data_IF_948561837892
#
_entry.id   IF_948561837892
#
_cell.length_a   1.000
_cell.length_b   1.000
_cell.length_c   1.000
_cell.angle_alpha   90.00
_cell.angle_beta   90.00
_cell.angle_gamma   90.00
#
_symmetry.space_group_name_H-M   'P 1'
#
loop_
_entity.id
_entity.type
_entity.pdbx_description
1 polymer ?
#
# COMPACT_ATOMS: atom_id res chain seq x y z
N UNK A 1 27.16 -25.04 6.29
CA UNK A 1 26.47 -25.27 5.16
C UNK A 1 25.47 -24.30 4.91
N UNK A 2 25.38 -23.89 3.64
CA UNK A 2 23.68 -23.23 3.35
C UNK A 2 22.98 -23.57 3.81
N UNK A 3 22.15 -22.84 4.58
CA UNK A 3 20.97 -22.92 5.09
C UNK A 3 19.38 -22.17 4.20
N UNK A 4 18.82 -23.19 3.84
CA UNK A 4 17.79 -22.87 3.39
C UNK A 4 16.59 -22.78 3.75
N UNK A 5 15.94 -21.30 4.00
CA UNK A 5 14.40 -21.08 4.48
C UNK A 5 13.12 -21.19 3.36
N UNK A 6 12.27 -21.61 3.58
CA UNK A 6 10.87 -21.65 2.75
C UNK A 6 10.06 -21.19 3.38
N UNK A 7 8.64 -20.88 2.95
CA UNK A 7 7.64 -20.16 3.44
C UNK A 7 8.05 -18.42 3.66
N UNK A 8 9.31 -18.04 2.99
CA UNK A 8 9.30 -16.63 3.57
C UNK A 8 8.26 -15.43 2.99
N UNK A 9 8.17 -14.71 3.51
CA UNK A 9 6.96 -13.52 2.54
C UNK A 9 8.08 -12.02 2.60
N UNK A 10 7.27 -12.47 0.93
CA UNK A 10 7.89 -11.12 0.00
C UNK A 10 7.58 -9.44 0.41
N UNK A 11 8.36 -8.88 0.92
CA UNK A 11 8.59 -7.41 1.40
C UNK A 11 8.13 -6.37 -0.18
N UNK A 12 7.70 -6.66 -0.73
CA UNK A 12 7.54 -5.83 -2.43
C UNK A 12 6.31 -5.08 -2.04
N UNK A 13 5.17 -5.53 -3.08
CA UNK A 13 4.00 -5.46 -3.02
C UNK A 13 2.52 -5.99 -2.13
N UNK A 14 1.09 -5.23 -2.16
CA UNK A 14 0.52 -6.57 -1.58
C UNK A 14 0.22 -7.38 -2.17
N UNK A 15 0.89 -8.56 -2.79
CA UNK A 15 0.63 -9.74 -2.96
C UNK A 15 1.05 -10.57 -1.85
N UNK A 16 1.91 -10.01 -1.05
CA UNK A 16 2.93 -10.07 0.02
C UNK A 16 3.04 -11.88 0.08
N UNK A 17 3.89 -12.21 -0.93
CA UNK A 17 4.18 -13.85 -1.42
C UNK A 17 4.95 -14.24 -0.05
N UNK A 18 4.15 -15.43 0.05
CA UNK A 18 5.03 -16.29 1.47
C UNK A 18 4.85 -17.64 1.01
N UNK A 19 5.57 -17.74 -0.48
CA UNK A 19 5.92 -18.96 -0.75
C UNK A 19 7.43 -18.91 -1.34
N UNK A 20 8.18 -18.08 -0.98
CA UNK A 20 9.61 -17.63 -1.28
C UNK A 20 10.72 -18.75 -0.71
N UNK A 21 11.73 -18.94 -1.38
CA UNK A 21 12.62 -20.19 -0.21
C UNK A 21 14.24 -18.74 -1.27
N UNK A 22 14.73 -18.92 0.31
CA UNK A 22 15.75 -18.39 0.53
C UNK A 22 17.15 -19.11 1.00
N UNK A 23 18.30 -19.33 0.23
CA UNK A 23 19.22 -19.87 0.49
C UNK A 23 20.45 -18.85 1.60
N UNK A 24 20.63 -19.08 2.26
CA UNK A 24 21.41 -18.16 3.04
C UNK A 24 22.90 -18.54 3.23
N UNK A 25 23.88 -17.90 3.43
CA UNK A 25 25.30 -18.45 4.09
C UNK A 25 25.03 -18.73 5.50
N UNK A 26 26.10 -19.94 5.85
CA UNK A 26 26.65 -20.78 7.10
C UNK A 26 26.73 -19.54 8.41
N UNK A 27 26.85 -18.74 8.06
CA UNK A 27 27.27 -17.25 9.14
C UNK A 27 25.34 -16.50 9.36
N UNK A 28 24.52 -16.71 8.47
CA UNK A 28 23.53 -16.30 8.09
C UNK A 28 23.39 -14.83 7.82
N UNK A 29 24.49 -14.30 6.96
CA UNK A 29 24.42 -13.26 7.02
C UNK A 29 24.09 -12.67 5.68
N UNK A 30 24.51 -13.41 4.49
CA UNK A 30 23.89 -13.18 3.31
C UNK A 30 23.16 -14.38 2.69
N UNK A 31 22.48 -12.97 2.01
CA UNK A 31 21.66 -13.81 0.73
C UNK A 31 22.35 -14.70 -0.53
N UNK A 32 22.29 -16.06 -0.76
CA UNK A 32 23.14 -16.44 -1.90
C UNK A 32 22.17 -17.36 -2.70
N UNK A 33 20.71 -17.62 -2.92
CA UNK A 33 20.02 -17.46 -3.93
C UNK A 33 18.89 -16.88 -3.48
N UNK A 34 18.20 -17.00 -4.10
CA UNK A 34 16.59 -16.13 -3.87
C UNK A 34 15.29 -17.12 -5.12
N UNK A 35 14.86 -18.19 -4.61
CA UNK A 35 13.33 -18.74 -5.95
C UNK A 35 11.70 -18.13 -5.57
N UNK A 36 11.18 -18.31 -6.87
CA UNK A 36 9.80 -18.05 -6.23
C UNK A 36 9.53 -16.63 -6.08
N UNK A 37 9.80 -15.94 -6.07
CA UNK A 37 10.03 -14.14 -6.07
C UNK A 37 9.98 -13.74 -7.88
N UNK A 38 9.53 -12.67 -8.13
CA UNK A 38 9.72 -11.96 -9.22
C UNK A 38 10.86 -10.85 -9.23
N UNK A 39 11.37 -10.29 -10.23
CA UNK A 39 12.82 -9.66 -10.64
C UNK A 39 12.61 -8.56 -9.80
N UNK A 40 11.16 -7.73 -9.17
CA UNK A 40 11.38 -6.31 -8.26
C UNK A 40 11.80 -6.98 -6.79
N UNK A 41 10.97 -8.03 -6.48
CA UNK A 41 11.10 -8.61 -5.01
C UNK A 41 12.76 -9.28 -4.69
N UNK A 42 13.00 -9.67 -5.94
CA UNK A 42 14.81 -10.47 -5.85
C UNK A 42 15.57 -8.88 -5.21
N UNK A 43 15.15 -7.95 -5.70
CA UNK A 43 15.92 -6.48 -5.89
C UNK A 43 16.44 -6.22 -3.83
N UNK A 44 14.73 -6.33 -3.88
CA UNK A 44 15.02 -6.15 -1.76
C UNK A 44 15.22 -7.21 -0.93
N UNK A 45 15.76 -8.34 -1.43
CA UNK A 45 15.99 -9.08 -1.00
C UNK A 45 17.79 -9.23 -0.77
N UNK A 46 18.25 -8.65 -2.01
CA UNK A 46 19.56 -8.32 -2.45
C UNK A 46 19.81 -7.10 -1.85
N UNK A 47 19.41 -6.03 -1.56
CA UNK A 47 19.24 -4.93 -1.18
C UNK A 47 19.49 -5.12 0.61
N UNK A 48 19.01 -5.56 1.03
CA UNK A 48 19.57 -6.05 2.53
C UNK A 48 20.71 -6.75 2.81
N UNK A 49 21.37 -7.55 1.89
CA UNK A 49 22.90 -7.35 1.59
C UNK A 49 23.95 -6.53 1.16
N UNK A 50 23.21 -5.22 0.93
CA UNK A 50 24.51 -4.36 0.56
C UNK A 50 25.19 -4.06 1.19
N UNK A 51 26.48 -4.13 0.77
CA UNK A 51 27.66 -3.79 1.52
C UNK A 51 27.35 -2.37 1.61
N UNK A 52 26.73 -1.70 0.90
CA UNK A 52 26.19 0.05 0.56
C UNK A 52 25.35 0.49 1.91
N UNK A 53 24.66 -0.43 2.62
CA UNK A 53 23.57 -0.18 3.25
C UNK A 53 23.90 0.48 4.89
N UNK A 54 23.47 1.85 4.94
CA UNK A 54 23.74 2.73 5.88
C UNK A 54 23.46 1.60 7.15
N UNK A 55 24.02 2.39 8.17
CA UNK A 55 24.16 1.29 9.61
C UNK A 55 24.27 2.96 10.76
N UNK A 56 24.45 3.94 10.58
CA UNK A 56 24.19 4.90 11.27
C UNK A 56 22.83 5.67 11.18
N UNK A 57 22.36 6.59 11.73
CA UNK A 57 21.64 7.62 11.56
C UNK A 57 22.53 8.59 11.21
N UNK A 58 22.19 9.78 9.83
CA UNK A 58 23.18 10.70 9.11
C UNK A 58 22.09 12.35 9.35
N UNK A 59 22.61 12.75 10.30
CA UNK A 59 22.46 14.41 10.37
C UNK A 59 22.89 15.31 9.40
N UNK A 60 21.75 16.08 9.09
CA UNK A 60 22.22 17.49 7.95
C UNK A 60 22.88 18.34 9.29
N UNK A 61 23.88 18.83 8.41
CA UNK A 61 24.65 19.82 9.05
C UNK A 61 24.65 21.47 7.86
N UNK A 62 24.57 22.52 8.85
CA UNK A 62 23.96 23.77 8.22
C UNK A 62 25.13 24.54 6.91
N UNK A 63 26.17 23.03 6.61
CA UNK A 63 26.65 23.69 4.90
C UNK A 63 26.20 22.72 3.92
N UNK A 64 25.02 21.56 4.34
CA UNK A 64 24.24 20.65 3.82
C UNK A 64 25.40 19.81 3.96
N UNK A 65 26.02 19.33 3.91
CA UNK A 65 26.16 17.91 4.53
C UNK A 65 26.03 16.85 5.44
N UNK A 66 25.95 15.55 5.28
CA UNK A 66 25.65 14.67 5.94
C UNK A 66 26.66 14.25 7.05
N UNK A 67 26.23 13.75 8.21
CA UNK A 67 27.19 13.75 9.32
C UNK A 67 26.86 12.68 9.96
N UNK A 68 27.05 11.54 10.52
CA UNK A 68 27.05 9.74 10.72
C UNK A 68 26.99 10.88 12.12
N UNK A 69 25.68 10.04 13.25
CA UNK A 69 25.44 10.30 14.66
C UNK A 69 25.23 9.26 15.52
N UNK A 70 25.27 8.98 16.53
CA UNK A 70 24.68 7.90 17.34
C UNK A 70 22.71 7.91 17.28
N UNK A 71 22.31 6.63 17.42
CA UNK A 71 20.86 6.34 17.24
C UNK A 71 20.47 7.41 18.75
N UNK A 72 20.99 6.96 19.79
CA UNK A 72 20.79 7.99 21.14
C UNK A 72 20.30 9.49 20.98
N UNK A 73 21.70 9.87 20.16
CA UNK A 73 21.28 11.38 19.48
C UNK A 73 20.10 11.70 18.22
N UNK A 74 20.35 10.63 17.60
CA UNK A 74 18.83 10.73 16.71
C UNK A 74 17.33 10.55 17.52
N UNK A 75 17.24 9.72 18.29
CA UNK A 75 16.39 9.73 18.89
C UNK A 75 15.81 10.67 19.99
N UNK A 76 17.12 11.56 20.52
CA UNK A 76 16.88 12.47 21.40
C UNK A 76 16.26 14.04 20.61
N UNK A 77 16.81 14.11 19.43
CA UNK A 77 16.58 14.92 18.93
C UNK A 77 15.44 14.62 17.80
N UNK A 78 15.07 13.62 17.73
CA UNK A 78 13.48 13.47 17.55
C UNK A 78 12.39 13.43 18.31
N UNK A 79 12.98 12.99 19.20
CA UNK A 79 11.35 12.98 20.35
C UNK A 79 11.49 14.67 20.97
N UNK A 80 12.52 15.68 20.96
CA UNK A 80 12.64 17.20 21.20
C UNK A 80 11.56 17.74 20.07
N UNK A 81 12.22 17.62 18.87
CA UNK A 81 10.98 17.79 18.14
C UNK A 81 9.26 18.43 18.05
N UNK A 82 9.19 16.51 18.28
CA UNK A 82 8.06 16.42 18.42
C UNK A 82 7.71 16.90 19.31
N UNK A 83 7.97 16.70 20.64
CA UNK A 83 7.47 17.65 21.81
C UNK A 83 7.20 18.90 21.40
N UNK A 84 7.69 19.78 20.34
CA UNK A 84 7.84 21.21 20.46
C UNK A 84 6.79 20.99 19.14
N UNK A 85 6.69 20.36 18.01
CA UNK A 85 5.55 20.80 17.35
C UNK A 85 3.81 20.82 18.08
N UNK A 86 3.81 21.24 16.99
CA UNK A 86 2.24 22.08 17.40
C UNK A 86 0.79 20.59 16.41
N UNK A 87 1.69 20.21 15.23
CA UNK A 87 0.77 19.33 14.10
C UNK A 87 1.74 18.73 13.23
N UNK A 88 2.66 17.74 14.32
CA UNK A 88 3.81 16.92 13.47
C UNK A 88 2.79 15.78 12.76
N UNK A 89 3.25 15.70 11.64
CA UNK A 89 2.85 14.51 10.66
C UNK A 89 3.98 13.50 10.43
N UNK A 90 3.01 12.17 10.75
CA UNK A 90 3.93 10.86 10.52
C UNK A 90 3.28 9.74 9.29
N UNK A 91 3.99 9.91 8.34
CA UNK A 91 3.77 9.64 6.59
C UNK A 91 4.08 8.14 6.53
N UNK A 92 3.36 6.93 5.55
CA UNK A 92 4.14 6.09 4.92
C UNK A 92 3.44 4.63 5.40
N UNK A 93 4.11 4.02 6.40
CA UNK A 93 3.08 3.30 6.85
C UNK A 93 3.60 1.65 5.51
N UNK A 94 3.50 2.04 4.82
CA UNK A 94 3.14 1.03 3.74
C UNK A 94 4.47 -0.06 3.68
N UNK A 95 5.59 0.16 4.40
CA UNK A 95 6.79 -0.87 3.96
C UNK A 95 7.23 -1.02 5.66
N UNK A 96 6.74 -1.07 6.34
CA UNK A 96 6.93 -1.70 7.53
C UNK A 96 5.75 -2.85 8.17
N UNK A 97 6.04 -3.42 9.23
CA UNK A 97 4.89 -4.49 10.37
C UNK A 97 4.11 -3.72 10.95
N UNK A 98 2.96 -4.34 11.17
CA UNK A 98 2.09 -4.12 12.41
C UNK A 98 2.39 -3.26 13.58
N UNK A 99 3.72 -4.19 13.89
CA UNK A 99 4.10 -3.89 15.32
C UNK A 99 4.71 -2.64 15.31
N UNK A 100 5.30 -2.26 14.31
CA UNK A 100 5.98 -0.66 13.84
C UNK A 100 4.74 0.53 13.74
N UNK A 101 3.74 -0.21 13.32
CA UNK A 101 2.60 0.61 13.08
C UNK A 101 1.79 1.14 14.43
N UNK A 102 1.74 0.26 15.13
CA UNK A 102 1.30 0.50 16.83
C UNK A 102 2.04 1.30 17.67
N UNK A 103 4.04 1.09 17.01
CA UNK A 103 4.63 1.92 18.36
C UNK A 103 4.61 3.39 17.69
N UNK A 104 4.21 3.80 15.84
CA UNK A 104 4.00 4.55 15.59
C UNK A 104 2.68 6.03 15.84
N UNK A 105 1.94 5.05 16.30
CA UNK A 105 0.54 5.30 16.91
C UNK A 105 0.73 6.07 18.35
N UNK A 106 1.65 5.40 18.99
CA UNK A 106 2.01 5.42 20.89
C UNK A 106 3.08 6.47 20.22
N UNK A 107 3.73 7.08 19.51
CA UNK A 107 4.51 8.31 19.28
C UNK A 107 3.85 9.54 18.96
N UNK A 108 2.83 9.25 18.00
CA UNK A 108 2.21 10.08 17.55
C UNK A 108 0.81 10.84 18.46
N UNK A 109 0.39 9.60 19.46
CA UNK A 109 -0.88 9.57 20.26
C UNK A 109 0.02 10.70 21.80
N UNK A 110 1.13 10.26 22.08
CA UNK A 110 2.02 11.19 22.91
C UNK A 110 2.40 12.71 22.83
N UNK A 111 2.40 12.50 21.39
CA UNK A 111 3.05 14.26 20.43
C UNK A 111 2.19 15.37 19.97
N UNK A 112 0.31 14.25 20.00
CA UNK A 112 -0.32 15.09 19.96
C UNK A 112 -0.83 15.25 18.05
N UNK A 113 -0.50 14.33 17.19
CA UNK A 113 -0.47 14.46 15.89
C UNK A 113 -0.91 14.33 14.69
N UNK A 114 -0.69 14.07 14.07
CA UNK A 114 -1.41 13.16 12.79
C UNK A 114 -0.41 12.18 12.32
N UNK A 115 -1.41 11.15 11.68
CA UNK A 115 -0.87 10.19 11.32
C UNK A 115 -1.94 9.64 9.93
N UNK A 116 -0.79 9.48 9.05
CA UNK A 116 -1.70 9.35 7.71
C UNK A 116 -0.33 8.17 7.03
N UNK A 117 -0.91 7.81 5.99
CA UNK A 117 -0.28 6.44 5.23
C UNK A 117 -0.21 6.41 3.69
N UNK A 118 0.40 5.48 3.17
CA UNK A 118 0.03 5.64 1.68
C UNK A 118 -0.85 5.30 1.12
N UNK A 119 -2.02 4.86 1.31
CA UNK A 119 -3.43 4.98 1.19
C UNK A 119 -3.90 6.57 0.69
N UNK A 120 -3.59 7.43 1.31
CA UNK A 120 -4.28 8.76 1.18
C UNK A 120 -3.55 9.18 -0.05
N UNK A 121 -2.50 8.51 -1.10
CA UNK A 121 -2.07 9.13 -2.57
C UNK A 121 -2.44 7.47 -3.28
N UNK A 122 -2.87 6.47 -3.17
CA UNK A 122 -3.29 5.28 -3.90
C UNK A 122 -4.50 4.83 -3.39
N UNK A 123 -4.89 4.24 -2.07
CA UNK A 123 -6.49 3.11 -2.15
C UNK A 123 -7.20 4.19 -1.30
N UNK A 124 -7.01 5.20 -0.95
CA UNK A 124 -7.34 6.22 0.33
C UNK A 124 -9.02 6.21 -0.26
N UNK A 125 -9.28 6.90 -2.20
CA UNK A 125 -10.40 6.94 -2.37
C UNK A 125 -11.21 5.84 -2.06
N UNK A 126 -10.34 4.57 -2.31
CA UNK A 126 -11.20 3.18 -1.90
C UNK A 126 -11.83 3.17 -0.55
N UNK A 127 -11.77 3.69 0.16
CA UNK A 127 -12.00 3.75 1.42
C UNK A 127 -13.13 4.26 2.16
N UNK A 128 -13.40 6.11 1.38
CA UNK A 128 -14.12 6.81 1.23
C UNK A 128 -15.48 6.07 0.41
N UNK A 129 -15.19 5.56 -0.28
CA UNK A 129 -16.63 4.42 -1.11
C UNK A 129 -16.46 3.20 -0.52
N UNK A 130 -15.99 2.59 0.29
CA UNK A 130 -16.57 1.72 1.34
C UNK A 130 -16.97 1.75 2.30
N UNK A 131 -17.20 3.12 2.88
CA UNK A 131 -17.85 3.78 3.90
C UNK A 131 -18.91 4.25 3.95
N UNK A 132 -19.38 4.92 2.39
CA UNK A 132 -20.40 5.16 1.75
C UNK A 132 -21.56 3.99 1.15
N UNK A 133 -20.45 2.84 0.63
CA UNK A 133 -21.23 1.79 -0.40
C UNK A 133 -21.20 0.36 0.77
N UNK A 134 -20.11 0.32 1.36
CA UNK A 134 -19.65 -0.99 1.68
C UNK A 134 -18.70 -1.87 0.67
N UNK A 135 -18.50 -3.40 0.73
CA UNK A 135 -17.17 -3.65 0.20
C UNK A 135 -17.42 -5.37 0.04
N UNK A 136 -17.97 -5.46 -1.16
CA UNK A 136 -18.43 -7.21 -1.32
C UNK A 136 -17.06 -7.61 -1.87
N UNK A 137 -16.07 -7.76 -1.04
CA UNK A 137 -14.95 -8.77 -1.37
C UNK A 137 -14.80 -10.07 -0.80
N UNK A 138 -13.51 -11.09 -1.17
CA UNK A 138 -13.21 -12.07 -0.55
C UNK A 138 -11.52 -12.42 -0.45
N UNK A 139 -11.56 -13.59 -0.19
CA UNK A 139 -9.96 -13.58 0.41
C UNK A 139 -9.44 -14.18 -1.50
N UNK A 140 -8.28 -14.07 -1.98
CA UNK A 140 -7.56 -14.45 -3.25
C UNK A 140 -7.46 -16.13 -3.48
N UNK A 141 -8.03 -16.64 -2.19
CA UNK A 141 -7.67 -18.50 -2.50
C UNK A 141 -9.42 -18.32 -2.80
N UNK A 142 -10.28 -17.80 -2.56
CA UNK A 142 -11.20 -18.16 -3.63
C UNK A 142 -11.16 -17.57 -4.60
N UNK A 143 -10.64 -16.56 -5.28
CA UNK A 143 -10.57 -16.21 -6.73
C UNK A 143 -9.79 -17.15 -7.37
N UNK A 144 -8.74 -17.82 -6.60
CA UNK A 144 -8.03 -18.90 -7.07
C UNK A 144 -9.06 -20.29 -7.28
N UNK A 145 -9.68 -20.41 -6.46
CA UNK A 145 -10.32 -21.83 -7.00
C UNK A 145 -12.03 -21.68 -7.47
N UNK A 146 -12.46 -20.29 -7.44
CA UNK A 146 -13.81 -20.41 -7.75
C UNK A 146 -14.21 -19.32 -9.25
N UNK A 147 -13.31 -18.33 -8.91
CA UNK A 147 -13.17 -17.55 -10.31
C UNK A 147 -13.27 -17.74 -11.22
N UNK A 148 -14.70 -17.88 -12.90
CA UNK A 148 -14.61 -17.96 -13.90
C UNK A 148 -14.42 -16.91 -14.96
N UNK A 149 -14.76 -15.63 -14.54
CA UNK A 149 -14.66 -14.09 -14.84
C UNK A 149 -13.91 -13.24 -13.67
N UNK A 150 -12.65 -13.18 -14.10
CA UNK A 150 -11.56 -11.79 -13.96
C UNK A 150 -11.94 -10.97 -14.59
N UNK A 151 -12.00 -9.78 -14.04
CA UNK A 151 -11.76 -8.58 -14.44
C UNK A 151 -10.84 -7.87 -13.85
N UNK A 152 -9.82 -7.26 -14.64
CA UNK A 152 -9.14 -5.79 -14.43
C UNK A 152 -9.14 -4.80 -15.18
N UNK A 153 -9.74 -3.46 -13.85
CA UNK A 153 -10.22 -2.40 -14.48
C UNK A 153 -9.19 -1.52 -13.97
N UNK A 154 -8.26 -0.35 -14.73
CA UNK A 154 -7.67 0.58 -14.33
C UNK A 154 -6.28 -0.29 -13.68
N UNK A 155 -6.08 -1.55 -13.81
CA UNK A 155 -4.73 -1.72 -13.35
C UNK A 155 -3.68 -2.96 -13.87
N UNK A 156 -2.78 -2.63 -13.53
CA UNK A 156 -1.80 -4.15 -14.61
C UNK A 156 -1.21 -4.70 -13.86
N UNK A 157 -1.58 -5.90 -13.41
CA UNK A 157 -0.14 -6.76 -12.43
C UNK A 157 0.94 -7.50 -12.97
N UNK A 158 1.07 -7.56 -14.06
CA UNK A 158 2.02 -7.87 -14.92
C UNK A 158 3.48 -6.76 -14.21
N UNK A 159 3.00 -5.46 -14.03
CA UNK A 159 4.50 -4.60 -13.80
C UNK A 159 3.94 -4.66 -12.14
N UNK A 160 2.88 -4.49 -11.89
CA UNK A 160 2.95 -3.48 -10.38
C UNK A 160 2.78 -5.03 -9.40
N UNK A 161 1.90 -6.21 -9.74
CA UNK A 161 1.82 -6.94 -8.67
C UNK A 161 2.75 -8.29 -9.67
N UNK A 162 3.41 -8.59 -10.43
CA UNK A 162 3.92 -9.49 -11.01
C UNK A 162 3.41 -11.13 -10.48
N UNK A 163 3.57 -11.41 -9.51
CA UNK A 163 2.58 -13.07 -9.46
C UNK A 163 1.66 -12.95 -9.33
N UNK A 164 0.71 -11.69 -8.98
CA UNK A 164 -0.51 -12.05 -8.97
C UNK A 164 -1.36 -12.59 -10.14
N UNK A 165 -1.18 -12.86 -11.46
CA UNK A 165 -1.80 -13.80 -11.97
C UNK A 165 -1.34 -15.05 -12.17
N UNK A 166 -0.35 -15.25 -11.97
CA UNK A 166 0.75 -16.63 -11.61
C UNK A 166 -0.16 -17.43 -10.52
N UNK A 167 -0.05 -16.85 -9.32
CA UNK A 167 -0.60 -17.24 -8.50
C UNK A 167 -1.82 -17.00 -7.60
N UNK A 168 -2.92 -16.48 -8.38
CA UNK A 168 -3.72 -15.80 -7.24
C UNK A 168 -5.31 -15.87 -8.49
N UNK A 169 -4.97 -15.49 -9.36
CA UNK A 169 -6.16 -15.03 -10.64
C UNK A 169 -6.02 -15.69 -11.91
N UNK A 170 -5.25 -15.98 -12.50
CA UNK A 170 -5.56 -16.48 -14.45
C UNK A 170 -4.85 -17.71 -14.48
N UNK A 171 -3.73 -18.03 -14.19
CA UNK A 171 -2.77 -19.23 -14.63
C UNK A 171 -2.96 -19.90 -13.39
N UNK A 172 -3.41 -20.36 -12.42
CA UNK A 172 -3.79 -21.44 -11.23
C UNK A 172 -4.93 -22.26 -11.52
N UNK A 173 -4.55 -23.63 -11.07
CA UNK A 173 -5.30 -24.77 -11.79
C UNK A 173 -6.16 -24.49 -10.14
N UNK A 174 -7.54 -23.70 -9.62
CA UNK A 174 -7.86 -24.09 -8.57
C UNK A 174 -8.81 -25.52 -8.23
N UNK A 175 -9.48 -25.63 -7.08
CA UNK A 175 -10.58 -26.41 -7.04
C UNK A 175 -11.53 -26.42 -8.14
N UNK A 176 -12.36 -25.38 -8.80
CA UNK A 176 -13.56 -25.86 -9.02
C UNK A 176 -13.14 -24.96 -10.61
N UNK A 177 -11.88 -24.50 -10.96
CA UNK A 177 -11.12 -23.92 -11.91
C UNK A 177 -10.54 -25.10 -12.49
N UNK A 178 -10.56 -26.36 -12.22
CA UNK A 178 -8.78 -26.70 -12.35
C UNK A 178 -8.48 -27.30 -13.83
N UNK A 179 -8.81 -26.70 -14.47
CA UNK A 179 -8.09 -26.23 -16.10
C UNK A 179 -7.34 -24.80 -16.17
N UNK A 180 -6.79 -23.84 -14.90
CA UNK A 180 -6.43 -22.97 -14.86
C UNK A 180 -7.21 -21.86 -15.92
N UNK A 181 -6.58 -21.23 -16.19
CA UNK A 181 -6.69 -19.91 -17.58
C UNK A 181 -7.82 -20.40 -18.11
N UNK A 182 -7.64 -21.66 -18.82
CA UNK A 182 -8.92 -22.52 -19.60
C UNK A 182 -10.16 -22.41 -19.62
N UNK A 183 -10.52 -21.91 -17.94
CA UNK A 183 -11.19 -22.14 -17.33
C UNK A 183 -12.37 -20.54 -16.73
N UNK A 184 -11.37 -19.44 -17.37
CA UNK A 184 -11.44 -18.23 -16.76
C UNK A 184 -11.17 -17.53 -18.30
N UNK A 185 -12.73 -16.55 -17.92
CA UNK A 185 -12.86 -15.18 -19.12
C UNK A 185 -12.30 -13.90 -18.27
N UNK A 186 -10.95 -13.42 -18.76
CA UNK A 186 -9.99 -12.13 -18.63
C UNK A 186 -10.48 -11.10 -19.70
N UNK A 187 -10.95 -10.26 -18.51
CA UNK A 187 -11.77 -8.88 -19.05
C UNK A 187 -10.38 -7.84 -18.65
N UNK A 188 -9.87 -6.69 -19.42
CA UNK A 188 -9.13 -5.93 -18.87
C UNK A 188 -9.58 -4.55 -19.40
N UNK A 189 -9.84 -3.76 -18.29
CA UNK A 189 -10.51 -2.34 -18.59
C UNK A 189 -9.16 -1.74 -18.21
N UNK A 190 -8.38 -1.16 -19.86
CA UNK A 190 -7.28 -0.11 -19.57
C UNK A 190 -7.39 0.88 -20.68
N UNK A 191 -7.19 2.35 -20.86
CA UNK A 191 -6.85 3.23 -21.94
C UNK A 191 -5.72 2.81 -22.59
N UNK A 192 -4.76 2.27 -22.38
CA UNK A 192 -3.33 1.37 -22.70
C UNK A 192 -3.58 0.13 -23.17
N UNK A 193 -3.15 -0.37 -24.09
CA UNK A 193 -2.35 -2.01 -24.58
C UNK A 193 -1.61 -2.44 -23.63
N UNK A 194 -1.57 -2.85 -22.45
CA UNK A 194 -0.61 -2.83 -21.37
C UNK A 194 0.06 -4.85 -21.89
N UNK A 195 0.74 -5.22 -20.48
CA UNK A 195 0.89 -6.57 -20.92
C UNK A 195 -0.05 -7.39 -20.25
N UNK A 196 -0.71 -6.96 -19.14
CA UNK A 196 -2.01 -7.63 -18.44
C UNK A 196 -2.84 -7.71 -19.72
N UNK A 197 -3.23 -6.54 -20.79
CA UNK A 197 -4.21 -6.45 -21.81
C UNK A 197 -3.64 -7.88 -22.94
N UNK A 198 -2.70 -7.91 -22.89
CA UNK A 198 -2.18 -8.97 -24.02
C UNK A 198 -2.56 -10.23 -23.58
N UNK A 199 -3.07 -10.82 -22.29
CA UNK A 199 -3.36 -11.65 -21.95
C UNK A 199 -5.22 -11.98 -21.60
N UNK A 200 -5.64 -11.20 -22.03
CA UNK A 200 -7.64 -10.89 -21.55
C UNK A 200 -7.96 -11.60 -23.20
N UNK A 201 -8.86 -11.64 -22.73
CA UNK A 201 -9.88 -12.50 -23.65
C UNK A 201 -10.15 -10.99 -24.54
N UNK A 202 -10.99 -10.25 -23.23
CA UNK A 202 -11.29 -8.84 -23.73
C UNK A 202 -10.90 -8.05 -23.47
N UNK A 203 -10.12 -6.49 -24.33
CA UNK A 203 -9.83 -5.55 -24.25
C UNK A 203 -10.54 -4.53 -24.11
N UNK A 204 -10.96 -3.28 -23.35
CA UNK A 204 -11.71 -2.70 -23.50
C UNK A 204 -11.23 -1.05 -22.95
N UNK A 205 -10.85 -0.57 -24.21
CA UNK A 205 -9.82 0.37 -24.48
C UNK A 205 -10.82 1.92 -24.14
N UNK A 206 -10.94 1.97 -22.91
CA UNK A 206 -11.90 3.40 -22.50
C UNK A 206 -11.23 4.42 -22.48
N UNK A 207 -11.94 5.36 -22.73
CA UNK A 207 -11.51 6.62 -22.88
C UNK A 207 -11.04 7.11 -21.37
N UNK A 208 -9.57 7.87 -21.20
CA UNK A 208 -9.09 8.17 -19.78
C UNK A 208 -10.08 9.07 -19.19
N UNK A 209 -10.07 8.90 -18.14
CA UNK A 209 -11.30 9.78 -17.31
C UNK A 209 -12.77 9.42 -17.67
N UNK A 210 -13.27 8.08 -18.43
CA UNK A 210 -14.42 8.00 -18.15
C UNK A 210 -15.23 6.60 -17.78
N UNK A 211 -13.94 6.45 -16.78
CA UNK A 211 -14.52 4.96 -16.29
C UNK A 211 -15.83 4.99 -15.35
N UNK A 212 -16.50 6.25 -14.90
CA UNK A 212 -17.67 6.53 -14.22
C UNK A 212 -19.03 6.13 -14.93
N UNK A 213 -18.79 6.53 -16.48
CA UNK A 213 -19.82 6.42 -17.69
C UNK A 213 -19.59 5.27 -17.75
N UNK A 214 -18.68 4.57 -18.17
CA UNK A 214 -18.66 2.75 -18.60
C UNK A 214 -19.45 2.18 -17.69
N UNK A 215 -18.91 2.28 -16.15
CA UNK A 215 -19.60 1.49 -15.21
C UNK A 215 -21.18 1.92 -15.04
N UNK A 216 -21.50 3.21 -15.46
CA UNK A 216 -23.09 3.52 -15.32
C UNK A 216 -23.53 2.49 -16.29
N UNK A 217 -23.39 2.95 -17.57
CA UNK A 217 -23.26 1.85 -18.87
C UNK A 217 -23.83 0.61 -18.23
N UNK A 218 -22.88 -0.33 -17.82
CA UNK A 218 -22.71 -1.46 -17.45
C UNK A 218 -23.77 -1.81 -16.59
N UNK A 219 -24.24 -0.82 -15.51
CA UNK A 219 -25.22 -0.88 -14.77
C UNK A 219 -26.62 -0.59 -15.26
N UNK A 220 -26.48 0.49 -16.03
CA UNK A 220 -27.64 -0.09 -16.93
C UNK A 220 -28.33 -0.55 -18.03
N UNK A 221 -27.37 -2.04 -18.47
CA UNK A 221 -27.29 -3.29 -18.87
C UNK A 221 -27.87 -4.65 -17.79
N UNK A 222 -27.63 -4.24 -16.53
CA UNK A 222 -27.63 -4.99 -15.44
C UNK A 222 -29.20 -4.83 -15.04
N UNK A 223 -29.74 -3.73 -14.83
CA UNK A 223 -30.90 -3.28 -14.49
C UNK A 223 -32.35 -2.95 -15.78
N UNK A 224 -31.73 -3.88 -17.04
CA UNK A 224 -32.48 -4.05 -18.48
C UNK A 224 -32.84 -2.57 -18.90
N UNK A 225 -32.01 -1.78 -18.69
CA UNK A 225 -32.16 -0.35 -19.77
C UNK A 225 -30.66 -0.33 -20.73
N UNK A 226 -30.24 -1.45 -21.17
CA UNK A 226 -29.38 -1.62 -22.41
C UNK A 226 -29.66 -1.15 -23.39
N UNK A 227 -30.85 -1.41 -23.97
CA UNK A 227 -31.56 -0.54 -25.39
C UNK A 227 -31.58 0.81 -24.98
N UNK A 228 -31.48 1.54 -23.85
CA UNK A 228 -31.32 2.49 -24.06
C UNK A 228 -30.21 3.50 -23.74
N UNK A 229 -28.71 2.32 -24.05
CA UNK A 229 -27.50 3.09 -24.00
C UNK A 229 -27.14 3.76 -25.46
N UNK A 230 -26.51 4.96 -25.60
CA UNK A 230 -26.25 5.52 -26.74
C UNK A 230 -25.61 4.66 -27.60
N UNK A 231 -25.25 4.82 -28.63
CA UNK A 231 -24.06 3.92 -29.65
C UNK A 231 -22.83 3.87 -29.53
N UNK A 232 -21.96 5.08 -28.28
CA UNK A 232 -20.84 4.75 -27.94
C UNK A 232 -20.81 5.35 -26.54
N UNK A 233 -20.45 4.56 -25.57
CA UNK A 233 -20.27 5.33 -23.83
C UNK A 233 -18.56 4.96 -23.84
N UNK A 234 -17.99 6.29 -23.23
CA UNK A 234 -16.54 6.07 -23.12
C UNK A 234 -15.30 5.50 -23.65
N UNK A 235 -16.25 5.61 -25.69
CA UNK A 235 -15.25 5.23 -26.23
C UNK A 235 -15.15 3.40 -27.05
N UNK A 236 -16.09 3.06 -26.02
CA UNK A 236 -16.63 1.79 -25.74
C UNK A 236 -18.10 1.69 -27.02
N UNK A 237 -18.06 0.80 -27.75
CA UNK A 237 -19.57 0.86 -28.60
C UNK A 237 -20.52 0.21 -27.81
N UNK A 238 -21.76 0.48 -27.97
CA UNK A 238 -22.87 -0.47 -27.20
C UNK A 238 -22.89 -2.00 -27.00
N UNK A 239 -22.97 -2.05 -28.70
CA UNK A 239 -22.72 -3.83 -28.55
C UNK A 239 -21.53 -4.97 -28.15
N UNK A 240 -20.47 -3.93 -27.45
CA UNK A 240 -19.09 -4.64 -27.01
C UNK A 240 -19.86 -4.52 -25.72
N UNK A 241 -20.30 -3.25 -25.57
CA UNK A 241 -20.88 -3.07 -23.54
C UNK A 241 -22.01 -4.33 -23.45
N UNK A 242 -22.58 -4.68 -24.46
CA UNK A 242 -23.96 -5.66 -23.63
C UNK A 242 -23.45 -7.08 -24.16
N UNK A 243 -22.37 -7.57 -25.00
CA UNK A 243 -21.66 -8.32 -24.94
C UNK A 243 -20.94 -8.87 -23.43
N UNK A 244 -19.79 -7.84 -22.93
CA UNK A 244 -19.49 -8.29 -21.84
C UNK A 244 -20.04 -8.27 -20.15
N UNK A 245 -21.43 -7.37 -20.71
CA UNK A 245 -22.35 -7.70 -19.48
C UNK A 245 -23.13 -9.20 -19.38
N UNK A 246 -23.10 -9.22 -20.58
CA UNK A 246 -23.98 -10.73 -20.50
C UNK A 246 -22.85 -11.75 -19.96
N UNK A 247 -21.65 -11.69 -20.54
CA UNK A 247 -20.60 -12.58 -19.69
C UNK A 247 -20.48 -12.24 -18.41
N UNK A 248 -20.50 -11.27 -17.86
CA UNK A 248 -20.46 -10.95 -16.36
C UNK A 248 -21.82 -11.55 -15.66
N UNK A 249 -22.92 -11.22 -16.57
CA UNK A 249 -24.43 -11.86 -15.85
C UNK A 249 -24.15 -13.45 -15.60
N UNK A 250 -23.38 -13.94 -16.37
CA UNK A 250 -23.48 -15.45 -16.80
C UNK A 250 -22.09 -15.86 -16.00
N UNK A 251 -21.36 -15.73 -14.85
CA UNK A 251 -20.18 -15.89 -14.54
C UNK A 251 -20.74 -16.55 -13.36
N UNK A 252 -20.05 -18.05 -12.76
CA UNK A 252 -20.54 -19.00 -11.62
C UNK A 252 -19.94 -17.66 -10.50
N UNK A 253 -18.57 -17.55 -10.47
CA UNK A 253 -17.68 -16.19 -9.69
C UNK A 253 -17.38 -15.19 -10.30
N UNK A 254 -17.55 -14.20 -10.57
CA UNK A 254 -17.10 -13.22 -11.09
C UNK A 254 -16.17 -12.15 -10.27
N UNK A 255 -14.83 -11.61 -10.10
CA UNK A 255 -14.24 -10.86 -9.68
C UNK A 255 -13.81 -10.11 -10.42
N UNK A 256 -13.74 -8.13 -9.67
CA UNK A 256 -13.37 -6.94 -10.04
C UNK A 256 -11.72 -7.13 -9.10
N UNK A 257 -10.48 -6.97 -9.67
CA UNK A 257 -9.40 -6.34 -9.36
C UNK A 257 -9.07 -4.83 -9.99
N UNK A 258 -9.02 -4.11 -8.80
CA UNK A 258 -8.93 -2.52 -9.47
C UNK A 258 -7.80 -1.64 -9.17
N UNK A 259 -7.50 -0.77 -9.58
CA UNK A 259 -6.02 -0.42 -9.52
C UNK A 259 -6.03 1.20 -9.21
N UNK A 260 -5.44 1.76 -9.48
CA UNK A 260 -4.94 3.33 -10.12
C UNK A 260 -5.60 4.06 -10.79
N UNK A 261 -5.97 3.29 -11.92
CA UNK A 261 -6.66 4.02 -12.81
C UNK A 261 -7.88 4.27 -12.68
N UNK A 262 -8.56 4.20 -11.39
CA UNK A 262 -9.91 3.93 -10.66
C UNK A 262 -9.82 5.30 -9.71
N UNK A 263 -8.68 5.01 -9.01
CA UNK A 263 -8.26 6.49 -7.55
C UNK A 263 -7.67 7.30 -7.99
N UNK A 264 -6.60 7.66 -9.05
CA UNK A 264 -6.50 8.51 -9.49
C UNK A 264 -6.83 9.45 -10.52
N UNK A 265 -7.74 8.55 -11.57
CA UNK A 265 -8.18 9.38 -12.47
C UNK A 265 -9.34 10.30 -12.01
N UNK A 266 -10.04 11.44 -12.80
CA UNK A 266 -11.45 12.27 -12.53
C UNK A 266 -12.44 11.42 -12.10
N UNK A 267 -12.82 11.24 -10.87
CA UNK A 267 -14.13 11.19 -10.33
C UNK A 267 -13.58 10.47 -9.18
N UNK A 268 -12.14 9.90 -8.90
CA UNK A 268 -11.60 9.53 -7.54
C UNK A 268 -12.03 8.39 -7.06
N UNK A 269 -13.09 8.80 -5.82
CA UNK A 269 -13.79 7.65 -5.26
C UNK A 269 -15.33 7.60 -5.74
N UNK A 270 -16.05 8.12 -6.34
CA UNK A 270 -16.77 8.34 -6.96
C UNK A 270 -16.53 6.62 -7.95
N UNK A 271 -15.56 6.79 -8.52
CA UNK A 271 -15.44 5.70 -9.56
C UNK A 271 -15.21 3.98 -8.79
N UNK A 272 -15.12 4.49 -7.70
CA UNK A 272 -14.64 3.27 -6.30
C UNK A 272 -16.48 2.67 -6.48
N UNK A 273 -17.26 4.10 -5.94
CA UNK A 273 -18.46 3.87 -5.95
C UNK A 273 -19.09 2.96 -6.30
N UNK A 274 -19.10 3.46 -7.78
CA UNK A 274 -20.14 3.66 -8.82
C UNK A 274 -19.76 1.40 -8.75
N UNK A 275 -18.11 1.52 -8.89
CA UNK A 275 -17.83 0.19 -9.03
C UNK A 275 -18.41 -0.76 -8.06
N UNK A 276 -18.40 -0.19 -6.78
CA UNK A 276 -18.89 -0.98 -6.08
C UNK A 276 -20.60 -1.95 -6.46
N UNK A 277 -21.00 -0.66 -6.46
CA UNK A 277 -22.70 -0.44 -7.12
C UNK A 277 -22.89 -1.59 -8.33
N UNK A 278 -22.19 -1.52 -9.25
CA UNK A 278 -22.11 -2.98 -10.04
C UNK A 278 -22.06 -4.10 -9.46
N UNK A 279 -20.88 -4.05 -8.95
CA UNK A 279 -20.53 -5.52 -8.01
C UNK A 279 -22.09 -6.00 -7.01
N UNK A 280 -22.48 -4.92 -6.61
CA UNK A 280 -23.78 -5.34 -5.71
C UNK A 280 -24.97 -5.88 -6.89
N UNK A 281 -25.43 -4.95 -7.62
CA UNK A 281 -26.09 -5.07 -8.84
C UNK A 281 -25.97 -6.79 -9.28
N UNK A 282 -24.99 -7.03 -10.03
CA UNK A 282 -24.43 -8.53 -10.24
C UNK A 282 -25.00 -9.32 -9.19
N UNK A 283 -24.58 -9.18 -7.90
CA UNK A 283 -24.88 -10.38 -7.16
C UNK A 283 -26.37 -10.28 -6.65
N UNK A 284 -27.10 -10.04 -7.73
CA UNK A 284 -28.61 -10.30 -7.91
C UNK A 284 -28.77 -11.30 -9.13
N UNK A 285 -27.95 -11.16 -9.53
CA UNK A 285 -27.98 -12.26 -10.81
C UNK A 285 -26.82 -13.49 -10.74
N UNK A 286 -25.40 -13.14 -10.33
CA UNK A 286 -24.10 -14.11 -9.98
C UNK A 286 -23.57 -13.60 -9.11
N UNK A 287 -22.87 -14.62 -8.39
CA UNK A 287 -21.87 -13.96 -7.16
C UNK A 287 -20.37 -13.32 -7.97
N UNK A 288 -20.54 -11.81 -8.10
CA UNK A 288 -19.69 -11.19 -7.89
C UNK A 288 -18.62 -10.48 -6.59
N UNK A 289 -17.48 -10.34 -7.00
CA UNK A 289 -16.87 -9.51 -5.51
C UNK A 289 -16.02 -8.96 -6.41
N UNK A 290 -15.56 -7.62 -5.95
CA UNK A 290 -14.51 -6.58 -5.83
C UNK A 290 -13.41 -6.59 -5.04
N UNK A 291 -11.93 -6.40 -5.93
CA UNK A 291 -10.63 -6.15 -4.67
C UNK A 291 -9.88 -4.88 -4.97
N UNK A 292 -9.03 -4.08 -4.44
CA UNK A 292 -8.50 -2.98 -4.39
C UNK A 292 -7.09 -3.91 -4.88
N UNK A 293 -6.22 -3.31 -5.61
CA UNK A 293 -5.11 -3.77 -5.94
C UNK A 293 -3.91 -3.32 -4.86
N UNK A 294 -4.03 -3.37 -3.54
CA UNK A 294 -3.41 -2.48 -2.75
C UNK A 294 -1.76 -2.82 -3.40
N UNK A 295 -1.08 -1.80 -3.08
CA UNK A 295 0.13 -1.53 -3.04
C UNK A 295 1.16 -1.63 -2.81
N UNK A 296 1.78 -1.20 -1.78
CA UNK A 296 3.08 -2.00 -0.74
C UNK A 296 2.14 -3.05 -0.06
N UNK A 297 3.68 -3.75 0.40
CA UNK A 297 3.12 -5.60 1.22
C UNK A 297 2.23 -5.16 2.51
N UNK A 298 2.17 -4.33 3.04
CA UNK A 298 2.12 -4.05 4.38
C UNK A 298 0.63 -2.71 4.30
N UNK A 299 0.23 -2.12 3.19
CA UNK A 299 -0.41 -0.92 3.09
C UNK A 299 -1.81 -1.44 3.66
N UNK A 300 -2.50 -2.70 3.84
CA UNK A 300 -3.70 -3.03 4.36
C UNK A 300 -3.26 -2.67 6.34
N UNK A 301 -1.93 -3.13 6.54
CA UNK A 301 -2.02 -2.58 7.75
C UNK A 301 -2.14 -1.91 8.92
N UNK A 302 -1.87 -0.62 8.32
CA UNK A 302 -2.27 0.23 9.16
C UNK A 302 -4.11 0.85 8.98
N UNK A 303 -4.65 0.02 7.71
CA UNK A 303 -6.07 0.03 7.44
C UNK A 303 -6.79 -1.18 8.86
N UNK A 304 -5.87 -1.97 9.21
CA UNK A 304 -6.50 -3.06 10.30
C UNK A 304 -5.97 -2.62 11.88
N UNK A 305 -4.97 -2.27 11.85
CA UNK A 305 -4.06 -1.27 13.34
C UNK A 305 -4.69 -0.46 13.50
N UNK A 306 -4.56 0.88 13.05
CA UNK A 306 -5.27 1.70 13.41
C UNK A 306 -6.74 2.19 13.35
N UNK A 307 -7.23 0.72 12.49
CA UNK A 307 -8.90 0.74 12.63
C UNK A 307 -8.96 0.69 14.31
N UNK A 308 -8.57 -0.50 14.62
CA UNK A 308 -9.21 -0.82 15.92
C UNK A 308 -8.72 -0.64 16.59
N UNK A 309 -7.75 0.43 16.90
CA UNK A 309 -6.63 1.50 18.62
C UNK A 309 -7.39 2.75 17.42
N UNK A 310 -8.42 3.25 16.78
CA UNK A 310 -8.23 4.43 16.68
C UNK A 310 -9.52 5.05 15.95
N UNK A 311 -10.65 3.82 15.26
CA UNK A 311 -11.65 4.04 14.67
C UNK A 311 -11.75 3.80 13.06
N UNK A 312 -10.38 4.55 12.75
CA UNK A 312 -10.29 5.01 11.33
C UNK A 312 -9.01 4.50 10.76
N UNK A 313 -8.69 4.19 9.63
CA UNK A 313 -7.68 3.68 8.74
C UNK A 313 -6.27 4.72 8.21
N UNK A 314 -6.82 5.92 8.25
CA UNK A 314 -5.90 6.50 8.08
C UNK A 314 -6.61 8.50 8.06
N UNK A 315 -5.47 9.52 7.56
CA UNK A 315 -5.85 10.83 7.82
C UNK A 315 -6.37 11.33 9.41
N UNK A 316 -4.98 10.35 10.30
CA UNK A 316 -5.96 10.32 11.81
C UNK A 316 -5.11 11.50 12.27
N UNK A 317 -6.20 12.76 13.24
CA UNK A 317 -5.85 13.71 13.97
C UNK A 317 -5.78 13.46 15.32
N UNK A 318 -4.93 13.15 15.67
CA UNK A 318 -4.87 13.22 17.38
C UNK A 318 -4.58 14.39 17.88
N UNK A 319 -4.71 15.63 17.53
CA UNK A 319 -4.23 17.50 17.90
C UNK A 319 -5.38 17.74 19.36
N UNK A 320 -5.97 17.22 19.46
CA UNK A 320 -7.33 17.39 20.18
C UNK A 320 -6.73 16.45 21.77
N UNK A 321 -6.01 15.52 21.69
CA UNK A 321 -5.73 14.89 22.89
C UNK A 321 -6.77 14.34 23.67
N UNK A 322 -8.12 13.90 22.97
CA UNK A 322 -9.39 13.31 23.86
C UNK A 322 -10.00 12.08 22.95
N UNK A 323 -10.17 12.13 21.65
CA UNK A 323 -10.27 11.52 20.91
C UNK A 323 -9.61 11.75 19.09
N UNK A 324 -9.66 10.64 18.38
CA UNK A 324 -9.11 10.92 17.11
C UNK A 324 -9.99 11.24 16.25
N UNK A 325 -10.15 12.00 15.05
CA UNK A 325 -10.40 12.56 14.05
C UNK A 325 -10.11 12.20 12.84
N UNK A 326 -11.02 12.19 11.86
CA UNK A 326 -10.66 11.90 10.12
C UNK A 326 -11.30 12.67 9.92
N UNK A 327 -10.66 13.37 8.76
CA UNK A 327 -11.45 14.34 7.61
C UNK A 327 -10.92 14.05 6.51
N UNK A 328 -10.63 13.23 5.46
CA UNK A 328 -9.73 13.23 4.47
C UNK A 328 -10.05 14.51 3.14
N UNK A 329 -9.01 15.01 3.06
CA UNK A 329 -9.39 16.34 2.23
C UNK A 329 -8.81 17.21 2.88
N UNK A 330 -9.09 17.40 4.36
CA UNK A 330 -8.56 18.07 5.63
C UNK A 330 -7.50 17.57 6.12
N UNK A 331 -7.48 16.31 6.64
CA UNK A 331 -6.12 16.03 7.31
C UNK A 331 -5.62 14.88 6.38
N UNK A 332 -5.44 14.82 5.09
CA UNK A 332 -4.80 14.14 4.26
C UNK A 332 -3.36 14.66 4.39
N UNK A 333 -2.11 14.10 4.45
CA UNK A 333 -0.77 14.72 4.38
C UNK A 333 -0.15 15.52 3.32
N UNK A 334 -1.08 15.01 2.24
CA UNK A 334 -0.85 15.95 0.94
C UNK A 334 -1.71 17.70 1.15
N UNK A 335 -2.48 17.53 1.39
CA UNK A 335 -3.81 18.08 1.63
C UNK A 335 -3.17 19.42 2.89
N UNK A 336 -2.84 18.60 3.92
CA UNK A 336 -1.72 19.86 5.29
C UNK A 336 -0.40 20.04 4.39
N UNK A 337 -0.08 19.51 4.00
CA UNK A 337 1.67 20.04 2.98
C UNK A 337 1.25 21.25 2.38
N UNK A 338 0.01 21.22 1.18
CA UNK A 338 -0.11 22.20 0.42
C UNK A 338 -0.55 23.05 0.79
N UNK A 339 -1.55 23.29 2.26
CA UNK A 339 -1.54 24.68 3.02
C UNK A 339 -0.33 25.05 4.19
N UNK A 340 0.74 24.85 4.33
CA UNK A 340 1.90 24.73 5.15
C UNK A 340 1.34 24.70 6.63
N UNK A 341 0.15 23.31 6.90
CA UNK A 341 0.21 23.30 8.14
C UNK A 341 0.44 22.28 9.24
N UNK A 342 2.09 21.60 8.22
CA UNK A 342 2.62 20.50 9.15
C UNK A 342 3.97 21.45 9.56
N UNK A 343 4.05 21.40 10.95
CA UNK A 343 5.73 22.09 11.53
C UNK A 343 6.67 20.94 11.70
N UNK A 344 6.14 19.73 11.37
CA UNK A 344 7.68 18.83 11.62
C UNK A 344 7.00 17.84 10.79
N UNK A 345 7.59 16.93 9.56
CA UNK A 345 7.51 16.04 9.24
C UNK A 345 8.36 14.20 9.31
N UNK A 346 7.80 13.52 9.54
CA UNK A 346 8.24 12.26 9.87
C UNK A 346 7.56 11.40 8.70
N UNK A 347 8.58 10.92 7.68
CA UNK A 347 8.20 9.86 6.47
C UNK A 347 9.20 8.42 6.96
N UNK A 348 8.05 7.72 6.97
CA UNK A 348 8.59 6.55 7.19
C UNK A 348 8.62 5.32 6.58
N UNK A 349 9.36 4.46 6.13
CA UNK A 349 8.82 3.16 5.09
C UNK A 349 8.72 4.00 3.21
N UNK A 350 8.67 4.74 3.06
CA UNK A 350 8.45 5.27 2.13
C UNK A 350 9.10 6.54 1.11
N UNK A 351 9.14 6.70 0.31
CA UNK A 351 9.82 8.17 -0.12
C UNK A 351 8.75 9.56 -0.75
N UNK A 352 8.73 9.82 0.04
CA UNK A 352 7.62 11.15 -0.42
C UNK A 352 7.67 12.21 -0.90
N UNK A 353 9.55 12.42 -0.60
CA UNK A 353 10.00 13.17 -1.86
C UNK A 353 9.93 13.22 -3.29
N UNK A 354 9.95 11.59 -3.49
CA UNK A 354 9.35 11.12 -4.75
C UNK A 354 8.46 11.10 -5.35
N UNK A 355 7.39 11.17 -4.34
CA UNK A 355 5.96 10.41 -4.75
C UNK A 355 5.18 11.28 -4.35
N UNK A 356 5.33 12.51 -3.86
CA UNK A 356 4.15 13.69 -3.33
C UNK A 356 4.58 14.57 -4.39
N UNK A 357 3.55 15.78 -4.88
CA UNK A 357 3.66 16.73 -5.50
C UNK A 357 4.91 17.11 -4.88
N UNK A 358 5.23 18.09 -5.87
CA UNK A 358 6.50 19.25 -5.85
C UNK A 358 6.15 20.34 -4.77
N UNK A 359 5.15 20.94 -4.81
CA UNK A 359 4.37 21.75 -4.44
C UNK A 359 4.31 21.19 -2.54
N UNK A 360 3.70 20.32 -2.47
CA UNK A 360 3.47 19.59 -1.31
C UNK A 360 5.25 19.31 -0.36
N UNK A 361 6.21 18.54 -1.10
CA UNK A 361 7.39 18.40 -0.30
C UNK A 361 8.11 19.65 -0.27
N UNK A 362 7.76 20.57 -1.06
CA UNK A 362 8.71 21.73 -1.51
C UNK A 362 8.12 22.84 0.15
N UNK A 363 6.67 22.98 1.01
CA UNK A 363 6.27 23.08 2.27
C UNK A 363 6.87 22.08 3.17
N UNK A 364 6.49 20.78 3.19
CA UNK A 364 7.24 19.91 4.30
C UNK A 364 8.72 20.17 4.58
N UNK A 365 9.59 20.81 3.45
CA UNK A 365 11.25 20.96 3.79
C UNK A 365 11.21 22.37 4.27
N UNK A 366 10.74 23.27 4.48
CA UNK A 366 10.28 24.00 5.35
C UNK A 366 10.78 23.93 7.00
N UNK A 367 10.18 22.83 7.13
CA UNK A 367 9.88 22.56 8.47
C UNK A 367 11.31 21.10 8.75
N UNK A 368 11.33 21.50 10.11
CA UNK A 368 12.47 19.45 10.49
C UNK A 368 11.93 18.28 9.75
N UNK A 369 12.42 17.78 9.10
CA UNK A 369 12.28 16.58 8.35
C UNK A 369 12.87 15.24 8.70
N UNK A 370 12.47 14.26 9.14
CA UNK A 370 12.91 12.64 9.56
C UNK A 370 12.33 11.59 8.62
N UNK A 371 13.37 11.30 8.11
CA UNK A 371 12.95 10.09 7.27
C UNK A 371 13.84 8.63 8.27
N UNK A 372 12.80 7.95 8.32
CA UNK A 372 13.45 6.51 8.81
C UNK A 372 12.98 5.45 7.38
N UNK A 373 14.28 4.99 6.81
CA UNK A 373 14.37 4.02 6.00
C UNK A 373 15.95 3.15 6.01
N UNK A 374 15.91 1.96 5.47
CA UNK A 374 16.85 1.49 5.57
C UNK A 374 17.75 1.97 4.16
N UNK A 375 17.23 2.81 3.13
CA UNK A 375 17.94 3.30 2.21
C UNK A 375 18.22 4.51 1.69
N UNK A 376 19.60 4.65 1.39
CA UNK A 376 19.26 6.47 0.65
C UNK A 376 18.27 6.53 -0.61
N UNK A 377 17.51 7.30 -0.55
CA UNK A 377 16.17 7.78 -1.37
C UNK A 377 15.66 9.16 -1.08
N UNK A 378 15.10 9.60 -2.25
CA UNK A 378 14.75 11.16 -2.53
C UNK A 378 14.28 12.26 -0.89
N UNK A 379 13.96 11.25 -0.43
CA UNK A 379 13.48 11.83 1.22
C UNK A 379 14.39 11.61 2.29
N UNK A 380 14.97 11.01 1.81
CA UNK A 380 16.56 11.08 3.02
C UNK A 380 17.59 11.93 2.62
N UNK A 381 18.11 11.78 1.09
CA UNK A 381 18.60 13.20 0.83
C UNK A 381 18.30 14.73 1.11
N UNK A 382 17.35 14.43 1.38
CA UNK A 382 16.63 15.66 1.60
C UNK A 382 16.17 16.55 2.98
N UNK A 383 16.12 14.90 4.22
CA UNK A 383 15.62 15.42 5.19
C UNK A 383 16.66 15.67 6.39
N UNK A 384 16.61 16.19 7.09
CA UNK A 384 17.18 17.17 8.42
C UNK A 384 18.15 15.79 9.21
N UNK A 385 17.67 14.59 9.39
CA UNK A 385 17.70 13.48 9.71
C UNK A 385 17.01 12.27 9.58
N UNK A 386 18.18 11.45 8.74
CA UNK A 386 17.54 10.40 8.17
C UNK A 386 18.37 9.11 9.55
N UNK A 387 17.38 8.39 9.72
CA UNK A 387 17.64 6.80 10.67
C UNK A 387 16.98 5.49 9.60
N UNK A 388 18.85 5.11 9.46
CA UNK A 388 18.33 3.84 9.48
C UNK A 388 17.64 2.91 9.86
N UNK A 389 17.05 1.56 9.47
CA UNK A 389 16.64 0.42 10.27
C UNK A 389 16.81 -1.09 9.41
N UNK A 390 15.90 -2.22 9.86
CA UNK A 390 15.85 -2.76 9.23
C UNK A 390 14.95 -3.01 8.49
N UNK A 391 14.70 -3.81 7.67
CA UNK A 391 14.06 -4.25 6.92
C UNK A 391 12.96 -5.10 6.95
N UNK A 392 11.68 -5.27 7.22
CA UNK A 392 10.66 -6.31 7.71
C UNK A 392 10.18 -7.45 6.25
N UNK A 393 10.75 -8.96 6.71
CA UNK A 393 10.34 -9.79 6.05
C UNK A 393 12.52 -10.51 5.45
N UNK A 394 12.91 -9.50 5.86
CA UNK A 394 14.58 -9.69 4.85
C UNK A 394 15.26 -9.93 6.61
N UNK A 395 15.42 -8.60 7.46
CA UNK A 395 16.16 -9.08 8.45
C UNK A 395 15.69 -8.36 10.01
N UNK A 396 14.30 -8.11 9.68
CA UNK A 396 13.17 -8.42 11.23
C UNK A 396 12.29 -9.14 10.53
N UNK A 397 11.38 -9.58 11.53
CA UNK A 397 9.82 -10.51 11.23
C UNK A 397 8.75 -9.28 11.36
N UNK A 398 7.56 -9.56 11.48
CA UNK A 398 6.61 -9.05 12.62
C UNK A 398 5.35 -9.68 10.85
N UNK A 399 4.38 -9.30 11.68
CA UNK A 399 3.11 -9.13 11.02
C UNK A 399 2.55 -8.65 9.92
N UNK A 400 1.96 -8.71 8.67
CA UNK A 400 1.46 -7.90 7.67
C UNK A 400 0.49 -8.88 7.06
N UNK A 401 -0.56 -7.24 6.33
CA UNK A 401 -1.75 -7.86 6.03
C UNK A 401 -1.81 -7.73 4.30
N UNK A 402 -1.53 -9.01 3.88
CA UNK A 402 -1.90 -9.09 2.52
C UNK A 402 -3.00 -8.42 1.87
N UNK A 403 -2.79 -7.87 0.30
CA UNK A 403 -4.01 -6.90 -0.04
C UNK A 403 -5.85 -7.42 0.05
N UNK A 404 -5.75 -8.48 0.27
CA UNK A 404 -7.11 -9.13 0.93
C UNK A 404 -7.49 -9.33 2.19
N UNK A 405 -6.69 -8.45 2.87
CA UNK A 405 -6.78 -8.66 4.65
C UNK A 405 -6.21 -10.12 5.47
N UNK A 406 -5.70 -10.73 4.64
CA UNK A 406 -4.69 -12.11 5.29
C UNK A 406 -3.86 -11.48 6.07
N UNK A 407 -3.59 -11.70 6.98
CA UNK A 407 -2.65 -11.59 7.91
C UNK A 407 -1.43 -12.52 7.58
N UNK A 408 0.13 -12.29 7.42
CA UNK A 408 1.08 -13.48 7.05
C UNK A 408 2.19 -12.65 8.27
N UNK A 409 2.59 -13.81 8.49
CA UNK A 409 3.41 -13.88 9.72
C UNK A 409 5.30 -13.92 9.01
N UNK A 410 5.33 -12.54 8.84
CA UNK A 410 7.16 -12.56 8.35
C UNK A 410 7.89 -13.04 9.44
N UNK A 411 9.22 -13.59 8.45
CA UNK A 411 9.92 -14.09 9.32
C UNK A 411 11.45 -12.92 8.50
N UNK A 412 12.17 -12.98 9.63
CA UNK A 412 13.49 -12.70 9.47
C UNK A 412 14.49 -14.31 8.93
N UNK A 413 15.55 -13.47 7.59
CA UNK A 413 15.94 -14.59 6.91
C UNK A 413 17.28 -14.31 7.16
N UNK A 414 18.18 -13.11 7.29
CA UNK A 414 19.25 -12.88 7.84
C UNK A 414 19.47 -11.96 8.66
N UNK A 415 20.50 -11.90 9.68
CA UNK A 415 21.02 -11.52 10.92
C UNK A 415 21.28 -9.66 10.44
N UNK A 416 20.59 -8.65 11.57
CA UNK A 416 20.28 -7.57 10.77
C UNK A 416 22.09 -6.87 10.98
N UNK A 417 22.24 -5.97 10.60
CA UNK A 417 23.35 -4.97 10.24
C UNK A 417 23.55 -4.82 12.18
N UNK A 418 24.58 -4.84 12.66
CA UNK A 418 24.76 -4.74 13.90
C UNK A 418 24.96 -3.13 14.09
N UNK A 419 24.44 -3.03 15.48
CA UNK A 419 23.87 -1.69 16.02
C UNK A 419 22.57 -1.23 15.26
N UNK A 420 22.06 -1.65 14.00
CA UNK A 420 20.18 -1.50 13.38
C UNK A 420 19.31 -2.17 13.89
N UNK A 421 18.47 -0.78 14.47
CA UNK A 421 17.05 -1.32 15.33
C UNK A 421 16.07 -1.39 14.10
N UNK A 422 15.32 -2.27 14.43
CA UNK A 422 14.09 -2.36 13.65
C UNK A 422 12.75 -0.81 13.89
N UNK A 423 11.80 -0.54 13.36
CA UNK A 423 11.35 0.47 13.28
C UNK A 423 10.20 0.51 14.64
N UNK A 424 9.88 -0.78 15.04
CA UNK A 424 9.53 -1.01 16.33
C UNK A 424 9.78 -0.41 17.37
N UNK A 425 11.35 -1.47 17.57
CA UNK A 425 12.27 -1.23 18.89
C UNK A 425 12.21 0.80 18.40
N UNK A 426 12.71 1.36 17.84
CA UNK A 426 13.39 2.77 17.57
C UNK A 426 11.99 3.64 17.93
N UNK A 427 10.71 3.47 17.27
CA UNK A 427 10.04 3.98 17.75
C UNK A 427 8.99 4.50 18.91
N UNK A 428 9.34 2.64 19.73
CA UNK A 428 9.40 2.68 21.39
C UNK A 428 10.22 3.72 21.80
N UNK A 429 11.09 3.52 21.44
CA UNK A 429 12.58 4.66 21.90
C UNK A 429 12.34 5.88 22.00
N UNK A 430 11.93 6.37 21.07
CA UNK A 430 11.68 7.57 20.66
C UNK A 430 10.27 7.97 22.24
N UNK A 431 9.38 7.06 22.24
CA UNK A 431 8.12 7.48 22.49
C UNK A 431 8.47 7.30 24.47
N UNK A 432 9.52 6.17 24.65
CA UNK A 432 10.13 6.30 26.16
C UNK A 432 10.44 7.59 26.02
N UNK A 433 11.55 8.25 25.58
CA UNK A 433 12.31 9.46 25.62
C UNK A 433 11.21 10.54 26.04
N UNK A 434 10.01 10.82 24.76
CA UNK A 434 8.94 12.04 25.17
C UNK A 434 8.63 11.93 26.27
N UNK A 435 7.89 10.72 26.93
CA UNK A 435 7.37 10.63 28.20
C UNK A 435 8.53 10.82 29.39
N UNK A 436 9.82 10.62 29.25
CA UNK A 436 10.95 11.36 30.20
C UNK A 436 11.13 12.84 29.86
N UNK A 437 11.40 13.11 28.93
CA UNK A 437 11.40 14.76 29.01
C UNK A 437 10.34 15.69 29.18
N UNK A 438 8.86 15.10 28.84
CA UNK A 438 7.81 15.42 29.83
C UNK A 438 7.56 15.50 31.39
N UNK A 439 7.90 14.41 31.33
CA UNK A 439 8.38 13.81 33.32
C UNK A 439 9.19 15.02 33.77
N UNK A 440 10.28 15.26 32.96
CA UNK A 440 11.44 16.29 33.43
C UNK A 440 11.19 17.89 33.33
N UNK A 441 9.54 17.94 32.94
CA UNK A 441 9.46 19.67 31.89
C UNK A 441 10.55 20.38 31.09
N UNK A 442 10.88 19.73 30.48
CA UNK A 442 11.71 19.55 29.24
C UNK A 442 11.40 19.64 27.90
N UNK A 443 10.15 19.45 27.91
CA UNK A 443 9.05 19.41 26.61
C UNK A 443 9.04 20.87 25.83
#
# INVERSE_FOLDING_TARGET
MPKVIENVGCPYCGCSCDDVRITVSDDGKDILEVENVCAIGTEIFKHGCSKDRIRLPRMRQPDGSMKDISYEEAIDWTARHLLKAKKPLMYGFGSTNCEGQAAAARVMEIAGGMLDNCATICHGPSFLAIFDNGYPSCTLGEVKNRADVIVYWGSNPAHAHPRHMSRYSIFPRGFFTGKGQKKRTVIVIDPRFTDTANVADYHLQVKQGHDYELFNAFRMVIHGHGKDLPDEVAGIKKETILEVAEIMKNARFGTTFFGMGLTHTDGRNHNIDIAISLTRDLNKISKWTIMAMRGHYNIAGPGVVWSWTFGFPYCLDLTKQNHAHMNPGETSSVDMAMRDEVDMFINIGTDAAAHFPIPAVKQLKKHPWVTIDPSINMASEISDLHIPVCICGVDVGGIVYRMDNVPIQFRKVIEPPEGVMDDETLLNKIADRMEELKAKGEA
#
